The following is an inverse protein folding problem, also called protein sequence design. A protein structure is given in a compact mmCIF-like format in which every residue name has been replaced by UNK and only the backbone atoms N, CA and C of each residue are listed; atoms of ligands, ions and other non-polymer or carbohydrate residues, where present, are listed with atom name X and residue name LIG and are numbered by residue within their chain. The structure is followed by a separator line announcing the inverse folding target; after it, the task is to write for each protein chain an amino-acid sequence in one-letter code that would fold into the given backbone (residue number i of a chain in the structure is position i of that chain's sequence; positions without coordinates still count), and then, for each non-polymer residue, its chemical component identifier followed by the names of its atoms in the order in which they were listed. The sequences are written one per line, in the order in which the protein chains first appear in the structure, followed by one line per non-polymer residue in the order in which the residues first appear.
data_IF_279724584865
#
_entry.id   IF_279724584865
#
_cell.length_a   1.000
_cell.length_b   1.000
_cell.length_c   1.000
_cell.angle_alpha   90.00
_cell.angle_beta   90.00
_cell.angle_gamma   90.00
#
_symmetry.space_group_name_H-M   'P 1'
#
loop_
_entity.id
_entity.type
_entity.pdbx_description
1 polymer ?
#
# COMPACT_ATOMS: atom_id res chain seq x y z
N UNK A 1 -21.04 -18.85 3.51
CA UNK A 1 -20.19 -17.82 2.64
C UNK A 1 -19.80 -16.55 3.43
N UNK A 2 -18.76 -16.12 3.44
CA UNK A 2 -18.78 -14.41 3.74
C UNK A 2 -18.96 -13.46 2.47
N UNK A 3 -20.39 -12.57 2.63
CA UNK A 3 -20.73 -11.83 1.02
C UNK A 3 -19.28 -11.16 1.33
N UNK A 4 -18.14 -11.13 0.07
CA UNK A 4 -17.52 -10.05 -0.14
C UNK A 4 -18.31 -8.89 -0.86
N UNK A 5 -18.12 -7.39 0.31
CA UNK A 5 -18.36 -6.26 -0.25
C UNK A 5 -18.06 -5.99 -1.79
N UNK A 6 -18.60 -5.13 -2.24
CA UNK A 6 -18.23 -5.30 -3.36
C UNK A 6 -17.11 -3.88 -3.23
N UNK A 7 -16.42 -3.84 -3.76
CA UNK A 7 -14.89 -2.35 -3.52
C UNK A 7 -15.18 -1.45 -4.21
N UNK A 8 -15.27 -0.48 -3.34
CA UNK A 8 -15.80 0.75 -4.01
C UNK A 8 -14.59 2.38 -3.66
N UNK A 9 -14.83 3.04 -4.65
CA UNK A 9 -13.62 4.04 -4.24
C UNK A 9 -13.35 4.19 -2.85
N UNK A 10 -14.55 4.72 -2.04
CA UNK A 10 -14.19 5.03 -0.70
C UNK A 10 -13.48 4.17 0.18
N UNK A 11 -13.74 3.07 -0.38
CA UNK A 11 -12.98 1.76 0.14
C UNK A 11 -12.21 0.96 0.19
N UNK A 12 -10.72 1.71 -1.14
CA UNK A 12 -9.98 1.25 -2.19
C UNK A 12 -8.56 2.50 -1.36
N UNK A 13 -7.92 1.28 -1.13
CA UNK A 13 -6.54 1.55 -0.65
C UNK A 13 -5.20 0.78 -1.92
N UNK A 14 -3.92 1.67 -0.99
CA UNK A 14 -2.62 1.30 -1.90
C UNK A 14 -2.38 -0.29 -2.01
N UNK A 15 -3.11 -0.88 -0.95
CA UNK A 15 -3.09 -2.60 -0.48
C UNK A 15 -3.97 -3.36 -1.79
N UNK A 16 -5.70 -3.19 -1.78
CA UNK A 16 -6.58 -3.82 -2.07
C UNK A 16 -6.36 -3.32 -3.74
N UNK A 17 -6.09 -2.10 -4.29
CA UNK A 17 -6.05 -2.05 -5.40
C UNK A 17 -5.05 -2.83 -6.48
N UNK A 18 -4.58 -3.79 -5.83
CA UNK A 18 -3.62 -4.73 -6.46
C UNK A 18 -4.05 -6.17 -6.85
N UNK A 19 -5.44 -6.14 -6.41
CA UNK A 19 -6.74 -6.90 -6.31
C UNK A 19 -7.52 -7.05 -7.42
N UNK A 20 -7.55 -5.66 -8.07
CA UNK A 20 -8.75 -5.38 -9.30
C UNK A 20 -7.88 -5.36 -10.33
N UNK A 21 -8.99 -5.57 -11.73
CA UNK A 21 -8.42 -5.47 -12.98
C UNK A 21 -8.63 -3.73 -13.42
N UNK A 22 -8.21 -3.85 -14.61
CA UNK A 22 -8.44 -2.69 -15.33
C UNK A 22 -9.69 -2.42 -16.04
N UNK A 23 -10.67 -2.90 -15.64
CA UNK A 23 -12.26 -3.22 -16.38
C UNK A 23 -12.76 -2.66 -14.92
N UNK A 24 -12.37 -3.17 -13.55
CA UNK A 24 -13.33 -2.67 -12.38
C UNK A 24 -12.62 -1.21 -12.10
N UNK A 25 -11.39 -0.94 -12.70
CA UNK A 25 -11.24 0.57 -12.61
C UNK A 25 -11.78 1.70 -12.92
N UNK A 26 -12.29 1.38 -14.21
CA UNK A 26 -13.37 2.46 -15.07
C UNK A 26 -14.60 1.92 -14.47
N UNK A 27 -15.04 0.58 -13.86
CA UNK A 27 -16.52 1.12 -13.19
C UNK A 27 -16.11 1.62 -11.72
N UNK A 28 -15.39 1.50 -11.26
CA UNK A 28 -15.05 2.23 -9.80
C UNK A 28 -14.88 3.87 -9.98
N UNK A 29 -14.28 4.48 -11.23
CA UNK A 29 -14.24 5.64 -11.45
C UNK A 29 -15.91 6.19 -11.98
N UNK A 30 -16.33 5.70 -13.00
CA UNK A 30 -18.14 5.36 -13.53
C UNK A 30 -18.57 5.88 -12.35
N UNK A 31 -18.76 4.56 -11.17
CA UNK A 31 -19.34 5.01 -10.15
C UNK A 31 -19.70 6.16 -8.74
N UNK A 32 -18.15 6.26 -8.61
CA UNK A 32 -17.36 7.62 -7.44
C UNK A 32 -17.83 8.83 -8.37
N UNK A 33 -17.78 9.18 -9.37
CA UNK A 33 -18.05 10.24 -10.39
C UNK A 33 -19.45 10.42 -10.18
N UNK A 34 -20.06 9.73 -9.40
CA UNK A 34 -21.77 10.10 -9.43
C UNK A 34 -21.80 10.56 -7.53
N UNK A 35 -20.83 10.06 -7.05
CA UNK A 35 -20.76 10.33 -5.51
C UNK A 35 -19.96 12.06 -5.64
N UNK A 36 -20.73 12.65 -5.07
CA UNK A 36 -20.31 14.09 -4.96
C UNK A 36 -19.07 13.99 -4.20
N UNK A 37 -18.77 13.43 -2.36
CA UNK A 37 -17.42 13.05 -1.76
C UNK A 37 -16.35 12.66 -2.84
N UNK A 38 -16.71 11.55 -3.26
CA UNK A 38 -15.71 10.79 -4.21
C UNK A 38 -15.27 11.63 -5.69
N UNK A 39 -16.09 13.11 -5.72
CA UNK A 39 -15.81 13.86 -6.98
C UNK A 39 -14.70 14.98 -6.45
N UNK A 40 -14.92 15.36 -4.99
CA UNK A 40 -13.89 16.08 -4.84
C UNK A 40 -12.65 15.61 -4.14
N UNK A 41 -12.59 14.24 -4.27
CA UNK A 41 -11.25 13.24 -3.61
C UNK A 41 -11.11 12.74 -4.66
N UNK A 42 -11.27 13.06 -5.81
CA UNK A 42 -11.01 11.98 -7.08
C UNK A 42 -9.34 12.10 -7.53
N UNK A 43 -8.53 12.96 -6.97
CA UNK A 43 -7.13 13.07 -7.11
C UNK A 43 -6.55 12.51 -6.40
N UNK A 44 -7.19 12.05 -5.00
CA UNK A 44 -6.39 11.23 -3.71
C UNK A 44 -6.64 9.42 -4.91
N UNK A 45 -7.89 9.57 -5.42
CA UNK A 45 -8.22 7.80 -5.86
C UNK A 45 -7.17 7.82 -7.41
N UNK A 46 -7.37 8.84 -7.64
CA UNK A 46 -6.48 8.76 -9.42
C UNK A 46 -4.69 7.87 -8.78
N UNK A 47 -4.14 9.00 -7.30
CA UNK A 47 -2.92 8.68 -7.06
C UNK A 47 -3.22 7.07 -6.48
N UNK A 48 -4.14 6.86 -5.75
CA UNK A 48 -3.98 5.18 -5.33
C UNK A 48 -3.91 4.15 -6.39
N UNK A 49 -4.90 4.78 -7.65
CA UNK A 49 -4.64 3.88 -8.87
C UNK A 49 -3.46 3.49 -9.41
N UNK A 50 -2.69 4.69 -9.75
CA UNK A 50 -1.19 5.09 -10.24
C UNK A 50 -0.37 4.07 -9.69
N UNK A 51 -0.46 3.57 -8.06
CA UNK A 51 0.50 2.59 -7.46
C UNK A 51 0.75 1.29 -7.93
N UNK A 52 -0.42 0.97 -8.51
CA UNK A 52 -0.66 -0.70 -9.37
C UNK A 52 -0.74 -0.38 -10.85
N UNK A 53 -1.50 0.22 -11.55
CA UNK A 53 -1.64 0.90 -12.77
C UNK A 53 -0.63 2.02 -13.48
N UNK A 54 -0.84 1.45 -14.51
CA UNK A 54 -0.39 3.06 -15.73
C UNK A 54 -1.73 3.57 -16.24
N UNK A 55 -1.69 4.78 -16.19
CA UNK A 55 -2.50 5.51 -16.74
C UNK A 55 -2.01 6.68 -17.43
N UNK A 56 -2.93 6.67 -18.76
CA UNK A 56 -2.29 7.56 -19.73
C UNK A 56 -3.84 8.08 -20.50
N UNK A 57 -4.01 9.82 -20.21
CA UNK A 57 -5.07 9.81 -21.28
C UNK A 57 -5.02 9.99 -22.47
N UNK A 58 -5.89 9.43 -23.53
CA UNK A 58 -6.26 9.68 -24.74
C UNK A 58 -6.62 10.88 -25.51
N UNK A 59 -5.17 11.33 -25.73
CA UNK A 59 -5.54 12.76 -26.79
C UNK A 59 -6.17 12.78 -27.60
N UNK A 60 -6.33 11.97 -28.38
CA UNK A 60 -6.51 11.96 -30.08
C UNK A 60 -7.43 10.44 -29.73
N UNK A 61 -8.88 10.96 -29.98
CA UNK A 61 -10.17 9.72 -30.10
C UNK A 61 -9.61 9.25 -31.69
N UNK A 62 -8.81 8.69 -31.90
CA UNK A 62 -8.73 7.81 -33.09
C UNK A 62 -8.52 6.19 -33.10
N UNK A 63 -9.27 5.28 -33.96
CA UNK A 63 -9.46 4.28 -34.28
C UNK A 63 -7.82 3.74 -33.84
N UNK A 64 -7.26 4.37 -34.93
CA UNK A 64 -5.35 3.27 -35.13
C UNK A 64 -4.94 4.15 -33.73
N UNK A 65 -5.15 5.17 -33.62
CA UNK A 65 -4.25 5.59 -31.78
C UNK A 65 -4.62 4.98 -30.37
N UNK A 66 -6.12 4.39 -30.52
CA UNK A 66 -6.21 3.25 -29.45
C UNK A 66 -6.09 1.93 -29.68
N UNK A 67 -5.60 1.14 -31.18
CA UNK A 67 -5.18 -0.29 -31.29
C UNK A 67 -3.59 0.07 -30.98
N UNK A 68 -3.04 1.42 -30.97
CA UNK A 68 -1.39 1.22 -30.78
C UNK A 68 -1.66 1.14 -28.92
N UNK A 69 -2.43 1.53 -28.07
CA UNK A 69 -2.62 1.47 -26.39
C UNK A 69 -3.33 0.03 -26.37
N UNK A 70 -3.86 -0.57 -26.94
CA UNK A 70 -4.31 -2.47 -26.85
C UNK A 70 -3.19 -2.57 -27.29
N UNK A 71 -2.34 -2.42 -28.26
CA UNK A 71 -1.34 -3.31 -28.87
C UNK A 71 -0.28 -3.59 -27.50
N UNK A 72 -0.47 -2.77 -26.77
CA UNK A 72 0.69 -2.33 -25.57
C UNK A 72 0.26 -3.17 -24.43
N UNK A 73 -0.64 -3.50 -24.24
CA UNK A 73 -1.46 -3.94 -23.55
C UNK A 73 -2.71 -3.36 -22.61
N UNK A 74 -2.67 -1.94 -23.02
CA UNK A 74 -3.46 -0.77 -22.05
C UNK A 74 -5.45 -1.25 -22.22
N UNK A 75 -6.01 -0.99 -21.51
CA UNK A 75 -7.33 -1.01 -21.84
C UNK A 75 -7.61 0.26 -22.14
N UNK A 76 -8.73 0.64 -22.96
CA UNK A 76 -9.35 2.08 -23.47
C UNK A 76 -10.36 1.94 -22.97
N UNK A 77 -11.13 2.96 -22.15
CA UNK A 77 -12.27 3.29 -22.10
C UNK A 77 -12.44 4.69 -22.01
N UNK A 78 -13.64 5.15 -22.14
CA UNK A 78 -14.36 6.66 -21.66
C UNK A 78 -14.70 6.14 -20.03
N UNK A 79 -13.47 7.61 -19.52
CA UNK A 79 -14.23 7.72 -17.98
C UNK A 79 -14.39 9.11 -17.65
N UNK A 80 -16.02 9.00 -17.00
CA UNK A 80 -16.31 10.43 -16.94
C UNK A 80 -15.41 11.38 -15.58
N UNK A 81 -15.26 12.63 -16.03
CA UNK A 81 -14.19 13.56 -15.37
C UNK A 81 -14.90 14.86 -14.99
N UNK A 82 -15.68 15.28 -15.59
CA UNK A 82 -16.45 16.23 -15.42
C UNK A 82 -17.70 16.41 -16.25
N UNK A 83 -18.65 16.78 -16.03
CA UNK A 83 -20.07 16.93 -16.40
C UNK A 83 -20.58 16.73 -18.28
N UNK A 84 -19.35 17.69 -19.05
CA UNK A 84 -19.39 17.99 -19.88
C UNK A 84 -18.22 17.22 -20.36
N UNK A 85 -17.25 16.50 -20.08
CA UNK A 85 -16.48 15.96 -20.67
C UNK A 85 -16.29 14.55 -20.33
N UNK A 86 -15.72 13.36 -21.13
CA UNK A 86 -15.49 12.25 -21.14
C UNK A 86 -14.33 11.79 -21.77
N UNK A 87 -12.96 12.17 -21.19
CA UNK A 87 -11.69 11.84 -22.14
C UNK A 87 -11.70 10.31 -21.74
N UNK A 88 -10.98 9.85 -23.13
CA UNK A 88 -10.70 8.51 -23.09
C UNK A 88 -9.46 8.05 -22.23
N UNK A 89 -9.27 7.14 -21.34
CA UNK A 89 -8.11 6.74 -20.78
C UNK A 89 -7.35 5.34 -21.11
N UNK A 90 -6.12 5.22 -21.28
CA UNK A 90 -5.89 3.81 -21.48
C UNK A 90 -5.07 3.17 -20.03
N UNK A 91 -5.33 2.31 -19.86
CA UNK A 91 -5.15 1.78 -18.25
C UNK A 91 -4.39 0.22 -18.15
N UNK A 92 -3.61 0.26 -17.91
CA UNK A 92 -2.86 -0.69 -17.87
C UNK A 92 -1.96 -1.47 -16.26
N UNK A 93 -1.96 -2.69 -15.99
CA UNK A 93 -1.38 -3.34 -14.76
C UNK A 93 -0.29 -2.95 -14.47
N UNK A 94 0.17 -2.87 -13.63
CA UNK A 94 1.90 -2.60 -13.31
C UNK A 94 2.65 -3.97 -13.34
N UNK A 95 3.06 -4.63 -14.12
CA UNK A 95 3.79 -5.71 -14.46
C UNK A 95 4.69 -5.77 -13.46
N UNK A 96 5.01 -6.49 -12.40
CA UNK A 96 5.71 -7.07 -11.12
C UNK A 96 7.36 -7.30 -12.50
N UNK A 97 8.48 -7.20 -12.44
CA UNK A 97 9.20 -7.31 -13.54
C UNK A 97 10.38 -7.80 -12.58
N UNK A 98 11.22 -6.94 -11.64
CA UNK A 98 11.91 -6.68 -10.92
C UNK A 98 12.09 -7.01 -9.29
N UNK A 99 12.50 -7.30 -8.83
CA UNK A 99 12.90 -6.39 -7.52
C UNK A 99 13.00 -5.91 -6.91
N UNK A 100 12.99 -4.41 -7.80
CA UNK A 100 12.92 -3.65 -7.19
C UNK A 100 11.12 -2.94 -7.41
N UNK A 101 10.71 -4.17 -8.01
CA UNK A 101 8.91 -3.57 -7.83
C UNK A 101 8.27 -3.80 -7.06
N UNK A 102 8.76 -5.13 -6.43
CA UNK A 102 8.46 -5.35 -5.08
C UNK A 102 8.24 -4.49 -4.26
N UNK A 103 6.77 -4.23 -3.59
CA UNK A 103 6.63 -2.91 -2.35
C UNK A 103 5.70 -3.95 -1.24
N UNK A 104 5.84 -3.60 -0.37
CA UNK A 104 4.69 -4.01 1.47
C UNK A 104 3.22 -3.93 0.68
N UNK A 105 2.99 -3.23 -0.82
CA UNK A 105 1.22 -3.48 -1.08
C UNK A 105 1.29 -4.38 -1.57
N UNK A 106 2.28 -4.24 -2.61
CA UNK A 106 1.95 -5.66 -3.96
C UNK A 106 2.29 -7.39 -3.72
N UNK A 107 3.38 -6.92 -2.53
CA UNK A 107 4.44 -8.43 -2.38
C UNK A 107 3.11 -10.40 -1.72
N UNK A 108 1.96 -9.48 -1.60
CA UNK A 108 1.25 -10.43 -1.24
C UNK A 108 0.15 -10.63 -2.32
N UNK A 109 0.42 -9.91 -3.23
CA UNK A 109 -0.92 -10.32 -4.56
C UNK A 109 0.14 -10.93 -5.79
N UNK A 110 1.10 -11.51 -5.67
CA UNK A 110 1.98 -12.23 -6.14
C UNK A 110 2.15 -13.77 -6.04
N UNK A 111 2.19 -14.64 -6.67
CA UNK A 111 2.22 -16.15 -6.60
C UNK A 111 3.76 -16.31 -5.68
N UNK A 112 4.05 -17.39 -5.52
CA UNK A 112 5.28 -17.57 -5.11
C UNK A 112 5.75 -18.20 -6.42
N UNK A 113 5.46 -18.68 -7.45
CA UNK A 113 5.87 -19.15 -8.65
C UNK A 113 6.40 -17.56 -8.90
N UNK A 114 5.65 -16.74 -9.17
CA UNK A 114 5.77 -15.48 -9.54
C UNK A 114 7.23 -14.57 -9.03
N UNK A 115 6.71 -14.93 -7.96
CA UNK A 115 8.55 -14.37 -7.15
C UNK A 115 9.51 -15.11 -7.42
N UNK A 116 9.32 -16.68 -7.63
CA UNK A 116 10.77 -17.30 -8.39
C UNK A 116 11.25 -16.68 -9.68
N UNK A 117 10.28 -16.30 -10.62
CA UNK A 117 10.24 -15.64 -11.86
C UNK A 117 11.38 -14.61 -11.72
N UNK A 118 10.55 -13.18 -11.05
CA UNK A 118 10.97 -12.20 -10.33
C UNK A 118 12.39 -12.13 -9.83
N UNK A 119 12.57 -13.48 -9.05
CA UNK A 119 14.32 -14.02 -8.42
C UNK A 119 14.72 -13.89 -9.37
N UNK A 120 14.63 -14.80 -10.17
CA UNK A 120 15.44 -15.65 -11.31
C UNK A 120 16.42 -14.67 -12.43
N UNK A 121 14.97 -13.19 -12.65
CA UNK A 121 15.26 -12.74 -13.30
C UNK A 121 16.55 -11.13 -12.35
N UNK A 122 17.00 -11.63 -11.30
CA UNK A 122 18.16 -11.25 -10.67
C UNK A 122 19.52 -11.46 -11.09
N UNK A 123 19.87 -11.77 -12.23
CA UNK A 123 20.99 -12.09 -12.64
C UNK A 123 21.79 -13.06 -11.99
N UNK A 124 21.31 -14.29 -11.55
CA UNK A 124 22.05 -15.38 -10.17
C UNK A 124 22.45 -14.70 -9.59
N UNK A 125 21.93 -13.50 -8.80
CA UNK A 125 23.12 -13.52 -7.65
C UNK A 125 22.60 -14.21 -6.34
N UNK A 126 21.45 -14.34 -6.03
CA UNK A 126 20.92 -15.48 -5.51
C UNK A 126 20.44 -14.49 -3.83
N UNK A 127 19.68 -15.47 -3.10
CA UNK A 127 19.18 -14.23 -1.99
C UNK A 127 20.11 -13.36 -1.25
N UNK A 128 21.84 -13.86 -1.03
CA UNK A 128 22.73 -12.37 -0.31
C UNK A 128 23.08 -11.46 -1.21
N UNK A 129 22.38 -11.61 -2.33
CA UNK A 129 22.61 -10.23 -3.27
C UNK A 129 21.88 -9.28 -3.21
N UNK A 130 20.64 -9.76 -2.36
CA UNK A 130 19.72 -8.63 -2.58
C UNK A 130 19.81 -7.44 -0.99
N UNK A 131 18.99 -6.53 -1.34
CA UNK A 131 19.65 -5.91 -0.38
C UNK A 131 18.45 -6.25 0.66
N UNK A 132 18.73 -5.85 2.22
CA UNK A 132 18.07 -5.74 3.63
C UNK A 132 16.78 -5.43 3.12
N UNK A 133 16.69 -4.44 2.54
CA UNK A 133 14.90 -3.71 2.16
C UNK A 133 14.20 -4.32 1.38
N UNK A 134 14.84 -5.19 0.86
CA UNK A 134 14.27 -6.24 -0.58
C UNK A 134 13.75 -7.34 -0.04
N UNK A 135 14.91 -8.23 0.90
CA UNK A 135 14.44 -9.44 1.92
C UNK A 135 13.24 -9.27 2.93
N UNK A 136 13.64 -7.90 3.58
CA UNK A 136 12.20 -7.88 4.00
C UNK A 136 10.64 -7.87 3.48
N UNK A 137 11.24 -6.59 2.62
CA UNK A 137 9.55 -7.04 1.48
C UNK A 137 9.16 -8.44 1.41
N UNK A 138 9.82 -9.30 0.79
CA UNK A 138 9.74 -10.27 0.72
C UNK A 138 9.36 -11.24 1.71
N UNK A 139 10.27 -11.01 2.45
CA UNK A 139 9.69 -12.35 3.95
C UNK A 139 8.36 -11.20 4.45
N UNK A 140 8.18 -10.18 4.33
CA UNK A 140 6.97 -10.23 4.77
C UNK A 140 5.59 -10.44 4.50
N UNK A 141 6.23 -11.10 3.04
CA UNK A 141 4.68 -11.81 2.46
C UNK A 141 4.71 -13.58 2.34
N UNK A 142 6.10 -14.24 2.61
CA UNK A 142 6.31 -15.24 2.28
C UNK A 142 7.66 -16.17 3.40
N UNK A 143 7.31 -16.87 3.58
CA UNK A 143 8.35 -17.77 4.35
C UNK A 143 9.48 -18.08 3.65
N UNK A 144 10.19 -17.94 3.59
CA UNK A 144 11.48 -17.77 2.60
C UNK A 144 12.06 -19.16 3.51
N UNK A 145 13.36 -19.85 3.15
CA UNK A 145 14.07 -21.16 3.34
C UNK A 145 15.26 -21.04 2.12
N UNK A 146 16.37 -20.43 2.48
CA UNK A 146 17.94 -20.71 1.42
C UNK A 146 18.62 -21.80 2.17
N UNK A 147 19.41 -22.40 1.13
CA UNK A 147 20.44 -23.18 1.23
C UNK A 147 21.32 -23.25 0.04
N UNK A 148 22.30 -24.24 0.20
CA UNK A 148 23.97 -23.94 -0.36
C UNK A 148 23.96 -25.40 -0.27
N UNK A 149 23.86 -26.28 -1.24
CA UNK A 149 24.60 -27.63 -1.33
C UNK A 149 24.95 -28.08 -2.72
N UNK A 150 26.05 -29.07 -2.42
CA UNK A 150 26.26 -29.85 -3.84
C UNK A 150 24.73 -30.41 -4.49
N UNK A 151 25.28 -30.50 -5.30
CA UNK A 151 23.67 -30.79 -6.50
C UNK A 151 23.24 -32.22 -6.51
N UNK A 152 24.20 -33.13 -5.81
CA UNK A 152 23.93 -34.48 -5.83
C UNK A 152 22.95 -35.14 -4.46
N UNK A 153 23.76 -34.18 -3.02
CA UNK A 153 22.84 -33.82 -1.83
C UNK A 153 21.47 -33.10 -1.86
N UNK A 154 20.95 -32.21 -3.20
CA UNK A 154 20.06 -31.23 -2.77
C UNK A 154 18.57 -31.85 -3.12
N UNK A 155 19.11 -33.19 -4.35
CA UNK A 155 18.40 -33.89 -4.64
C UNK A 155 17.93 -35.36 -3.93
N UNK A 156 18.97 -35.40 -2.65
CA UNK A 156 18.68 -36.76 -2.10
C UNK A 156 17.07 -37.32 -1.98
N UNK A 157 16.52 -38.63 -2.38
CA UNK A 157 15.63 -38.89 -2.03
C UNK A 157 15.33 -39.09 -0.45
N UNK A 158 14.18 -38.70 -0.15
CA UNK A 158 13.42 -38.04 1.41
C UNK A 158 14.41 -36.39 1.77
N UNK A 159 15.04 -35.99 1.06
CA UNK A 159 15.98 -34.90 1.70
C UNK A 159 15.11 -33.50 1.79
N UNK A 160 15.41 -32.75 2.25
CA UNK A 160 14.69 -31.23 1.98
C UNK A 160 14.22 -30.84 1.24
N UNK A 161 14.52 -30.95 0.39
CA UNK A 161 13.96 -30.49 -1.42
C UNK A 161 12.50 -31.02 -1.47
N UNK A 162 12.48 -32.26 -1.14
CA UNK A 162 11.46 -33.17 -1.59
C UNK A 162 10.41 -32.60 -0.96
N UNK A 163 11.03 -32.83 0.60
CA UNK A 163 9.47 -32.22 1.50
C UNK A 163 9.36 -30.45 1.56
N UNK A 164 10.23 -29.95 1.02
CA UNK A 164 9.58 -28.50 1.13
C UNK A 164 8.85 -28.35 -0.60
N UNK A 165 9.12 -28.76 -1.21
CA UNK A 165 8.49 -28.86 -2.08
C UNK A 165 6.64 -29.88 -2.12
N UNK A 166 6.54 -30.92 -1.18
CA UNK A 166 5.35 -31.64 -0.92
C UNK A 166 4.22 -30.54 0.20
N UNK A 167 5.66 -29.90 0.72
CA UNK A 167 4.60 -29.00 2.17
C UNK A 167 4.11 -27.43 0.94
N UNK A 168 4.39 -27.43 -0.51
CA UNK A 168 3.68 -26.83 -1.42
C UNK A 168 4.77 -25.42 -1.14
N UNK A 169 6.27 -25.70 -0.70
CA UNK A 169 6.86 -24.33 -1.44
C UNK A 169 7.25 -24.57 -3.00
N UNK A 170 7.43 -23.66 -3.42
CA UNK A 170 7.99 -23.35 -5.04
C UNK A 170 9.69 -22.91 -4.54
N UNK A 171 10.33 -23.33 -5.75
CA UNK A 171 12.11 -23.76 -5.42
C UNK A 171 12.32 -22.59 -6.66
N UNK A 172 13.62 -22.22 -6.37
CA UNK A 172 14.48 -21.56 -7.51
C UNK A 172 16.10 -21.82 -7.22
N UNK A 173 16.40 -22.61 -8.49
CA UNK A 173 17.80 -23.05 -8.36
C UNK A 173 18.38 -22.67 -9.04
N UNK A 174 19.72 -21.65 -8.03
CA UNK A 174 21.01 -21.09 -8.73
C UNK A 174 21.88 -21.62 -8.85
N UNK A 175 22.88 -22.15 -9.92
CA UNK A 175 24.00 -22.69 -9.71
C UNK A 175 25.02 -22.01 -9.39
N UNK A 176 26.18 -22.47 -8.53
CA UNK A 176 27.20 -21.39 -7.81
C UNK A 176 28.04 -22.84 -7.94
N UNK A 177 28.58 -22.65 -9.33
CA UNK A 177 29.82 -23.72 -10.02
C UNK A 177 29.48 -25.13 -9.38
N UNK A 178 30.14 -26.14 -8.55
CA UNK A 178 29.94 -27.20 -8.12
C UNK A 178 28.92 -27.65 -7.15
N UNK A 179 28.21 -26.41 -6.43
CA UNK A 179 27.05 -26.03 -5.32
C UNK A 179 25.54 -25.48 -6.76
N UNK A 180 24.87 -25.30 -5.71
CA UNK A 180 23.53 -25.00 -6.15
C UNK A 180 22.84 -23.91 -5.22
N UNK A 181 22.57 -23.23 -4.98
CA UNK A 181 21.69 -22.23 -3.98
C UNK A 181 20.35 -22.53 -4.40
N UNK A 182 19.52 -23.10 -3.64
CA UNK A 182 17.97 -22.97 -3.70
C UNK A 182 17.10 -22.39 -2.89
N UNK A 183 16.79 -21.70 -3.19
CA UNK A 183 15.93 -20.44 -2.44
C UNK A 183 14.31 -21.39 -2.33
N UNK A 184 14.11 -21.44 -1.36
CA UNK A 184 12.59 -22.21 -1.26
C UNK A 184 11.10 -20.97 -0.83
N UNK A 185 10.22 -20.49 -1.49
CA UNK A 185 9.33 -19.42 -0.84
C UNK A 185 7.89 -20.48 -0.86
N UNK A 186 7.15 -19.77 -0.22
CA UNK A 186 5.71 -20.13 0.17
C UNK A 186 4.76 -19.24 0.86
N UNK A 187 3.99 -18.33 -0.06
CA UNK A 187 3.51 -17.46 0.78
C UNK A 187 2.50 -17.29 1.89
N UNK A 188 2.85 -16.37 2.61
CA UNK A 188 2.18 -16.72 4.58
C UNK A 188 0.87 -16.91 4.33
N UNK A 189 0.52 -17.48 5.17
CA UNK A 189 -1.08 -17.27 5.23
C UNK A 189 -1.77 -15.96 5.77
N UNK A 190 -2.63 -15.50 5.29
CA UNK A 190 -3.12 -13.97 5.60
C UNK A 190 -4.09 -13.73 7.12
N UNK A 191 -2.71 -13.04 8.00
CA UNK A 191 -3.13 -13.33 9.36
C UNK A 191 -4.61 -12.28 9.87
N UNK A 192 -5.80 -12.95 9.89
CA UNK A 192 -6.53 -12.23 10.47
C UNK A 192 -6.40 -11.38 11.30
N UNK A 193 -6.23 -9.76 11.04
CA UNK A 193 -6.05 -8.63 11.89
C UNK A 193 -7.20 -9.14 13.41
N UNK A 194 -7.04 -9.01 14.30
CA UNK A 194 -7.64 -9.61 15.39
C UNK A 194 -8.76 -8.11 14.89
N UNK A 195 -10.41 -8.50 14.97
CA UNK A 195 -11.33 -7.01 15.11
C UNK A 195 -11.04 -6.48 16.58
N UNK A 196 -10.23 -5.50 16.53
CA UNK A 196 -10.15 -5.07 17.84
C UNK A 196 -11.91 -4.19 17.97
N UNK A 197 -12.77 -4.54 19.00
CA UNK A 197 -13.92 -4.22 19.30
C UNK A 197 -13.84 -2.78 19.69
N UNK A 198 -13.86 -1.12 19.28
CA UNK A 198 -13.58 -0.50 19.76
C UNK A 198 -14.62 -0.59 21.19
N UNK A 199 -14.47 0.07 22.42
CA UNK A 199 -14.94 -0.08 23.24
C UNK A 199 -16.38 0.84 22.90
N UNK A 200 -16.35 2.16 21.73
CA UNK A 200 -17.52 2.40 21.13
C UNK A 200 -18.69 2.39 20.73
N UNK A 201 -17.90 0.80 19.81
CA UNK A 201 -18.82 0.06 19.50
C UNK A 201 -20.03 -0.39 19.74
N UNK A 202 -20.33 -0.50 21.21
CA UNK A 202 -21.03 -1.07 22.24
C UNK A 202 -21.82 0.25 22.98
N UNK A 203 -21.21 1.45 22.97
CA UNK A 203 -21.89 2.50 23.39
C UNK A 203 -23.14 3.25 22.60
N UNK A 204 -22.60 2.88 21.17
CA UNK A 204 -23.36 3.61 20.32
C UNK A 204 -24.75 2.73 19.83
N UNK A 205 -24.50 1.08 20.29
CA UNK A 205 -25.90 0.07 20.06
C UNK A 205 -26.83 0.75 20.81
N UNK A 206 -25.87 0.98 22.28
CA UNK A 206 -26.86 1.52 23.70
C UNK A 206 -27.86 2.57 23.30
N UNK A 207 -27.24 3.44 22.58
CA UNK A 207 -28.02 4.75 22.54
C UNK A 207 -29.11 4.46 21.37
N UNK A 208 -28.78 3.84 20.30
CA UNK A 208 -30.08 3.03 19.21
C UNK A 208 -30.83 2.76 19.87
N UNK A 209 -31.17 2.18 20.93
CA UNK A 209 -32.41 0.95 21.35
C UNK A 209 -32.82 2.37 22.74
N UNK A 210 -32.62 3.37 22.71
CA UNK A 210 -32.87 4.11 23.59
C UNK A 210 -33.99 5.21 22.77
N UNK A 211 -33.87 5.65 21.54
CA UNK A 211 -34.75 6.15 20.40
C UNK A 211 -36.30 5.26 20.11
N UNK A 212 -36.42 4.35 20.63
CA UNK A 212 -37.97 3.26 19.86
C UNK A 212 -39.16 3.38 20.60
N UNK A 213 -38.92 3.99 22.19
CA UNK A 213 -39.93 4.01 22.44
C UNK A 213 -40.29 5.23 23.53
N UNK A 214 -40.69 6.31 22.83
CA UNK A 214 -41.18 7.67 23.66
C UNK A 214 -42.55 7.86 22.44
N UNK A 215 -43.76 7.14 22.70
CA UNK A 215 -45.00 7.83 22.11
C UNK A 215 -45.24 9.02 22.99
N UNK A 216 -46.08 10.09 22.18
CA UNK A 216 -46.98 10.73 22.96
C UNK A 216 -47.34 11.04 24.56
N UNK A 217 -46.95 11.89 25.08
CA UNK A 217 -47.81 12.98 25.67
C UNK A 217 -47.29 14.89 25.68
N UNK A 218 -47.92 15.32 25.59
CA UNK A 218 -48.58 16.62 25.79
C UNK A 218 -48.11 17.07 27.43
N UNK A 219 -47.20 18.09 27.34
CA UNK A 219 -48.10 19.29 28.50
C UNK A 219 -47.08 19.88 29.14
N UNK A 220 -47.36 21.41 28.55
CA UNK A 220 -47.46 22.36 29.35
C UNK A 220 -46.24 22.72 29.89
N UNK A 221 -45.94 24.18 29.01
CA UNK A 221 -45.49 25.35 29.79
C UNK A 221 -45.02 25.34 31.60
N UNK A 222 -44.29 25.88 32.00
CA UNK A 222 -43.19 26.54 33.12
C UNK A 222 -42.31 27.50 33.23
N UNK A 223 -42.53 28.57 32.45
CA UNK A 223 -41.67 29.10 32.84
C UNK A 223 -41.14 29.15 34.51
N UNK A 224 -39.62 29.45 34.20
CA UNK A 224 -38.77 30.05 35.84
C UNK A 224 -37.49 29.92 35.64
N UNK A 225 -36.37 30.89 35.13
CA UNK A 225 -35.79 31.72 35.76
C UNK A 225 -35.04 30.40 36.90
N UNK A 226 -33.48 30.43 36.19
CA UNK A 226 -32.99 30.54 37.01
C UNK A 226 -31.35 30.68 36.58
N UNK A 227 -30.39 31.90 37.12
CA UNK A 227 -29.48 32.05 36.69
C UNK A 227 -28.13 31.11 37.02
N UNK A 228 -27.45 30.67 36.84
CA UNK A 228 -26.46 30.31 37.11
C UNK A 228 -24.87 31.12 36.29
N UNK A 229 -24.30 31.86 37.16
CA UNK A 229 -22.95 32.08 36.65
C UNK A 229 -21.82 31.06 36.61
N UNK A 230 -21.44 31.19 35.56
CA UNK A 230 -20.20 29.99 35.19
C UNK A 230 -19.41 31.37 34.45
N UNK A 231 -18.15 32.00 35.97
CA UNK A 231 -16.73 32.49 35.63
C UNK A 231 -16.13 31.60 34.30
N UNK A 232 -16.04 32.33 33.46
CA UNK A 232 -15.24 32.34 32.14
C UNK A 232 -13.51 32.50 32.67
N UNK A 233 -13.44 31.11 32.93
CA UNK A 233 -11.97 31.21 33.04
C UNK A 233 -11.19 31.15 31.83
N UNK A 234 -11.13 32.00 31.37
CA UNK A 234 -10.20 32.71 29.94
C UNK A 234 -8.53 31.95 29.95
N UNK A 235 -8.07 30.73 30.12
CA UNK A 235 -6.96 30.15 29.66
C UNK A 235 -6.74 30.39 28.45
N UNK A 236 -6.34 31.35 27.96
CA UNK A 236 -6.18 31.86 26.83
C UNK A 236 -4.81 31.42 26.21
N UNK A 237 -4.75 29.84 26.28
CA UNK A 237 -3.25 29.52 25.57
C UNK A 237 -2.44 30.31 23.88
N UNK A 238 -1.80 30.44 24.79
CA UNK A 238 -0.94 31.57 23.62
C UNK A 238 0.14 31.17 22.69
N UNK A 239 -0.67 30.26 21.77
CA UNK A 239 0.03 29.35 20.66
C UNK A 239 1.30 30.30 20.14
N UNK A 240 1.59 31.74 20.06
CA UNK A 240 2.61 32.01 19.42
C UNK A 240 3.82 32.09 20.57
N UNK A 241 3.80 32.01 21.87
CA UNK A 241 4.73 31.39 23.07
C UNK A 241 5.56 29.98 22.79
N UNK A 242 5.00 29.34 22.11
CA UNK A 242 4.69 27.95 21.83
C UNK A 242 5.68 27.75 20.62
N UNK A 243 5.58 28.20 19.85
CA UNK A 243 6.32 28.57 18.10
C UNK A 243 7.46 29.19 18.38
N UNK A 244 7.91 29.82 19.40
CA UNK A 244 9.23 30.52 19.62
C UNK A 244 10.27 30.19 20.83
N UNK A 245 9.41 29.46 21.42
CA UNK A 245 10.28 28.54 22.03
C UNK A 245 11.13 27.17 21.34
N UNK A 246 10.23 26.38 20.27
CA UNK A 246 10.52 25.67 19.84
C UNK A 246 11.86 25.41 18.71
N UNK A 247 11.23 26.80 18.01
CA UNK A 247 12.64 27.30 17.22
C UNK A 247 13.69 27.50 17.65
N UNK A 248 13.83 28.06 19.15
CA UNK A 248 15.20 28.47 19.99
C UNK A 248 15.96 27.52 20.08
N UNK A 249 15.42 26.21 20.42
CA UNK A 249 16.13 24.94 20.66
C UNK A 249 16.76 23.95 19.83
N UNK A 250 16.00 24.53 18.83
CA UNK A 250 16.61 23.86 17.23
C UNK A 250 17.85 24.37 15.99
N UNK A 251 18.28 25.76 16.74
CA UNK A 251 19.12 26.66 15.60
C UNK A 251 20.41 27.25 16.47
N UNK A 252 20.36 27.18 17.73
CA UNK A 252 21.67 27.23 18.62
C UNK A 252 23.01 26.53 18.98
N UNK A 253 23.15 25.97 17.06
CA UNK A 253 24.68 25.70 17.09
C UNK A 253 25.47 26.94 16.91
N UNK A 254 26.16 27.04 17.78
CA UNK A 254 27.38 28.02 17.41
C UNK A 254 27.92 28.15 16.40
N UNK A 255 28.17 29.32 15.52
CA UNK A 255 29.15 28.54 14.58
C UNK A 255 30.41 28.36 14.28
N UNK A 256 30.86 28.63 15.75
CA UNK A 256 32.73 28.20 15.72
C UNK A 256 32.44 27.05 15.74
N UNK A 257 31.65 26.01 15.98
CA UNK A 257 31.47 24.40 16.27
C UNK A 257 32.08 23.47 14.43
N UNK A 258 31.56 24.52 13.36
CA UNK A 258 31.86 24.43 12.27
C UNK A 258 33.25 24.26 11.20
N UNK A 259 34.52 24.72 12.38
CA UNK A 259 35.52 24.92 11.62
C UNK A 259 35.97 23.73 11.97
N UNK A 260 35.96 22.42 11.55
CA UNK A 260 36.69 21.49 11.19
C UNK A 260 37.74 21.65 10.09
N UNK A 261 39.59 21.82 10.35
CA UNK A 261 40.35 22.06 9.57
C UNK A 261 40.27 21.11 8.95
N UNK A 262 40.70 21.46 7.95
CA UNK A 262 41.36 20.53 6.41
C UNK A 262 42.63 20.49 6.68
N UNK A 263 42.72 18.66 7.11
CA UNK A 263 44.07 18.28 7.24
C UNK A 263 44.53 18.39 5.72
N UNK A 264 45.41 18.71 5.38
CA UNK A 264 46.20 18.70 4.34
C UNK A 264 46.93 17.25 4.32
N UNK A 265 45.97 16.46 2.98
CA UNK A 265 46.66 14.89 2.39
C UNK A 265 47.46 15.42 1.19
N UNK A 266 49.12 15.77 1.67
CA UNK A 266 50.38 15.34 1.25
C UNK A 266 49.91 14.65 -0.09
N UNK A 267 50.44 15.07 -1.02
CA UNK A 267 50.76 14.14 -2.34
C UNK A 267 51.72 13.06 -2.25
N UNK A 268 52.12 12.16 -2.12
CA UNK A 268 53.09 11.04 -2.16
C UNK A 268 53.15 10.49 -3.52
N UNK A 269 53.77 11.17 -4.34
CA UNK A 269 54.43 10.81 -6.04
C UNK A 269 55.08 9.10 -5.39
N UNK A 270 54.91 8.09 -5.85
CA UNK A 270 56.04 7.10 -6.43
C UNK A 270 54.92 6.27 -7.55
#
# INVERSE_FOLDING_TARGET
MKQQKALTLKTLTKGNVWEIQENDIFRLLDAGYKDADCKDNMRHYFDIIRTAFEMEEVKVDRPEVIAKYEARGFKVAPVKVDDNTKPKWAIKKRPILRVTDLTYENIRHISAAKLMEVLDRNFGGGWDSLSQSIQDIIESGFDISTTTLPKDRLHKPGGMYEKKVNDGFEVLEIPKGSWVEAIFAKLKPEVEKPRYKSEFDEDDKKMRDFDEDEDDEELDDVNEDSGNDYDDDDDSYDEDKLTEESYRTTFDTDPEDLNMEAEDVAEEEY
#
